data_IF_098488160526
#
_entry.id   IF_098488160526
#
_cell.length_a   1.000
_cell.length_b   1.000
_cell.length_c   1.000
_cell.angle_alpha   90.00
_cell.angle_beta   90.00
_cell.angle_gamma   90.00
#
_symmetry.space_group_name_H-M   'P 1'
#
loop_
_entity.id
_entity.type
_entity.pdbx_description
1 polymer ?
#
# COMPACT_ATOMS: atom_id res chain seq x y z
N UNK A 1 -20.23 -12.73 5.97
CA UNK A 1 -20.01 -12.07 5.37
C UNK A 1 -19.30 -11.25 4.62
N UNK A 2 -19.01 -10.49 3.88
CA UNK A 2 -17.82 -10.17 2.98
C UNK A 2 -16.62 -9.40 3.74
N UNK A 3 -15.46 -9.90 3.93
CA UNK A 3 -14.24 -8.58 4.47
C UNK A 3 -14.21 -8.06 3.28
N UNK A 4 -14.04 -6.62 4.22
CA UNK A 4 -13.50 -5.33 3.61
C UNK A 4 -12.17 -4.59 3.91
N UNK A 5 -11.57 -4.07 3.40
CA UNK A 5 -10.33 -2.76 3.49
C UNK A 5 -10.83 -1.40 2.67
N UNK A 6 -10.13 -0.46 3.95
CA UNK A 6 -10.43 0.68 2.86
C UNK A 6 -9.06 1.52 2.36
N UNK A 7 -8.96 2.03 1.49
CA UNK A 7 -7.88 2.19 0.91
C UNK A 7 -8.38 4.07 0.72
N UNK A 8 -7.53 4.63 0.89
CA UNK A 8 -7.50 5.96 0.95
C UNK A 8 -6.16 6.46 0.71
N UNK A 9 -6.32 6.98 -0.91
CA UNK A 9 -5.61 7.77 -1.62
C UNK A 9 -5.18 8.95 -1.57
N UNK A 10 -4.21 9.55 -1.14
CA UNK A 10 -3.82 10.81 -1.12
C UNK A 10 -2.72 11.66 -2.25
N UNK A 11 -2.77 12.30 -2.80
CA UNK A 11 -1.58 13.24 -3.58
C UNK A 11 -1.58 14.06 -2.70
N UNK A 12 -0.41 14.44 -3.07
CA UNK A 12 0.59 15.76 -2.37
C UNK A 12 0.83 16.71 -3.07
N UNK A 13 0.42 16.66 -4.67
CA UNK A 13 0.38 18.10 -5.50
C UNK A 13 -1.13 18.06 -6.21
N UNK A 14 -1.62 19.32 -5.92
CA UNK A 14 -3.16 19.52 -6.25
C UNK A 14 -3.30 19.58 -7.74
N UNK A 15 -3.13 19.14 -8.12
CA UNK A 15 -3.12 17.93 -9.58
C UNK A 15 -4.12 16.54 -9.47
N UNK A 16 -5.28 16.98 -9.47
CA UNK A 16 -6.60 16.23 -9.70
C UNK A 16 -6.49 14.91 -10.15
N UNK A 17 -6.37 13.98 -8.65
CA UNK A 17 -6.37 12.35 -9.18
C UNK A 17 -7.63 12.21 -8.07
N UNK A 18 -8.67 13.25 -8.59
CA UNK A 18 -10.36 12.82 -7.98
C UNK A 18 -10.45 11.57 -8.82
N UNK A 19 -10.99 10.53 -8.33
CA UNK A 19 -11.79 9.47 -9.10
C UNK A 19 -10.72 8.66 -9.39
N UNK A 20 -9.71 7.88 -8.76
CA UNK A 20 -8.60 7.29 -9.10
C UNK A 20 -9.35 6.20 -9.52
N UNK A 21 -8.73 5.31 -10.92
CA UNK A 21 -9.29 4.03 -11.05
C UNK A 21 -8.34 2.84 -10.38
N UNK A 22 -9.14 2.06 -9.80
CA UNK A 22 -8.48 0.82 -8.44
C UNK A 22 -8.71 -0.60 -9.47
N UNK A 23 -7.85 -1.18 -9.53
CA UNK A 23 -7.79 -2.30 -9.81
C UNK A 23 -7.10 -3.68 -9.58
N UNK A 24 -7.89 -4.45 -8.46
CA UNK A 24 -7.33 -5.51 -7.96
C UNK A 24 -6.61 -6.64 -8.48
N UNK A 25 -5.93 -7.29 -8.59
CA UNK A 25 -5.31 -8.60 -8.62
C UNK A 25 -4.93 -9.83 -7.27
N UNK A 26 -5.38 -10.60 -7.38
CA UNK A 26 -5.21 -11.76 -6.72
C UNK A 26 -3.30 -12.44 -6.84
N UNK A 27 -2.91 -13.15 -5.93
CA UNK A 27 -1.69 -14.06 -6.12
C UNK A 27 -1.67 -14.36 -7.62
N UNK A 28 -2.58 -15.02 -8.17
CA UNK A 28 -3.27 -15.81 -9.41
C UNK A 28 -3.32 -14.83 -10.82
N UNK A 29 -3.17 -13.20 -10.39
CA UNK A 29 -3.08 -12.29 -11.08
C UNK A 29 -3.97 -12.51 -12.28
N UNK A 30 -5.14 -12.62 -11.11
CA UNK A 30 -6.53 -12.44 -11.59
C UNK A 30 -7.05 -11.52 -10.92
N UNK A 31 -7.70 -10.49 -12.33
CA UNK A 31 -8.61 -9.43 -11.63
C UNK A 31 -9.49 -9.92 -10.59
N UNK A 32 -9.82 -9.61 -9.32
CA UNK A 32 -10.94 -9.66 -8.33
C UNK A 32 -11.95 -8.81 -8.67
N UNK A 33 -11.21 -7.33 -8.26
CA UNK A 33 -12.36 -6.19 -8.37
C UNK A 33 -11.73 -4.99 -9.16
N UNK A 34 -12.64 -3.82 -9.55
CA UNK A 34 -12.64 -2.86 -10.38
C UNK A 34 -12.99 -2.09 -9.98
N UNK A 35 -12.62 -0.48 -9.56
CA UNK A 35 -13.56 0.44 -9.33
C UNK A 35 -13.07 1.86 -9.11
N UNK A 36 -14.08 2.56 -8.91
CA UNK A 36 -13.39 4.13 -8.75
C UNK A 36 -13.46 4.63 -7.82
N UNK A 37 -11.93 5.55 -6.79
CA UNK A 37 -12.17 6.22 -5.70
C UNK A 37 -13.33 7.31 -5.64
N UNK A 38 -13.90 7.42 -4.65
CA UNK A 38 -14.53 8.84 -4.61
C UNK A 38 -14.07 10.42 -4.66
N UNK A 39 -14.51 11.06 -4.29
CA UNK A 39 -14.45 12.58 -4.83
C UNK A 39 -12.68 12.81 -3.60
N UNK A 40 -12.97 12.31 -2.03
CA UNK A 40 -12.08 12.17 -1.54
C UNK A 40 -10.78 11.01 -1.69
N UNK A 41 -10.94 10.51 -2.53
CA UNK A 41 -9.91 9.06 -2.61
C UNK A 41 -9.64 8.17 -1.71
N UNK A 42 -11.10 8.05 -1.23
CA UNK A 42 -11.47 6.72 -0.59
C UNK A 42 -12.11 5.23 -1.63
N UNK A 43 -11.75 3.92 -1.08
CA UNK A 43 -12.52 3.49 -1.67
C UNK A 43 -12.48 1.54 -1.16
N UNK A 44 -13.92 1.48 -1.02
CA UNK A 44 -14.12 0.10 -0.14
C UNK A 44 -13.91 -1.20 -1.24
N UNK A 45 -12.60 -2.06 -0.63
CA UNK A 45 -12.56 -3.15 -1.38
C UNK A 45 -13.39 -4.49 -0.87
N UNK A 46 -13.82 -5.47 -1.47
CA UNK A 46 -13.97 -6.54 -1.16
C UNK A 46 -12.56 -7.83 -0.94
N UNK A 47 -12.35 -8.32 -0.02
CA UNK A 47 -11.16 -8.82 0.28
C UNK A 47 -11.23 -10.80 0.84
N UNK A 48 -10.23 -11.14 0.75
CA UNK A 48 -10.29 -12.22 1.88
C UNK A 48 -9.16 -12.04 3.19
N UNK A 49 -9.22 -12.13 4.18
CA UNK A 49 -8.62 -11.87 5.13
C UNK A 49 -6.91 -12.78 5.29
N UNK A 50 -6.09 -12.00 5.21
CA UNK A 50 -4.51 -12.36 5.39
C UNK A 50 -4.18 -12.53 3.55
N UNK A 51 -4.99 -12.78 2.93
CA UNK A 51 -4.69 -12.54 1.36
C UNK A 51 -3.57 -11.34 0.90
N UNK A 52 -2.90 -11.78 0.23
CA UNK A 52 -1.99 -10.56 -0.68
C UNK A 52 -2.45 -10.24 -1.99
N UNK A 53 -2.65 -8.83 -2.09
CA UNK A 53 -3.31 -8.32 -3.78
C UNK A 53 -2.31 -7.61 -4.21
N UNK A 54 -2.45 -7.66 -5.40
CA UNK A 54 -1.69 -6.18 -6.23
C UNK A 54 -3.02 -5.66 -6.73
N UNK A 55 -2.49 -4.03 -6.25
CA UNK A 55 -2.91 -3.14 -5.97
C UNK A 55 -2.61 -2.00 -7.38
N UNK A 56 -3.58 -1.76 -8.35
CA UNK A 56 -3.22 -1.29 -9.47
C UNK A 56 -4.12 0.21 -9.34
N UNK A 57 -3.04 1.20 -8.98
CA UNK A 57 -3.86 2.90 -9.19
C UNK A 57 -3.28 3.17 -10.13
N UNK A 58 -4.77 3.10 -11.35
CA UNK A 58 -4.48 3.89 -12.78
C UNK A 58 -5.06 5.86 -12.33
N UNK A 59 -3.84 6.11 -12.30
CA UNK A 59 -4.15 8.19 -12.53
C UNK A 59 -4.08 8.09 -14.29
N UNK A 60 -4.37 9.45 -14.92
CA UNK A 60 -3.86 9.98 -15.99
C UNK A 60 -2.37 10.26 -16.53
N UNK A 61 -1.71 10.00 -15.48
CA UNK A 61 -0.14 10.32 -15.67
C UNK A 61 0.21 8.93 -15.54
N UNK A 62 0.26 8.03 -14.52
CA UNK A 62 1.04 6.72 -14.73
C UNK A 62 0.22 5.74 -13.66
N UNK A 63 0.08 4.43 -14.05
CA UNK A 63 -0.08 3.36 -13.18
C UNK A 63 1.15 3.32 -12.07
N UNK A 64 0.76 3.04 -10.89
CA UNK A 64 1.48 2.47 -9.52
C UNK A 64 1.09 1.32 -9.02
N UNK A 65 1.55 0.55 -8.94
CA UNK A 65 1.21 -0.79 -8.38
C UNK A 65 1.99 -1.33 -7.35
N UNK A 66 1.47 -1.64 -6.27
CA UNK A 66 1.33 -1.86 -4.91
C UNK A 66 0.99 -3.14 -4.05
N UNK A 67 1.72 -4.10 -3.85
CA UNK A 67 1.55 -5.49 -3.03
C UNK A 67 0.86 -5.01 -1.75
N UNK A 68 -0.11 -5.49 -1.63
CA UNK A 68 -1.33 -5.41 -0.27
C UNK A 68 -1.18 -6.32 0.74
N UNK A 69 -1.17 -6.63 1.94
CA UNK A 69 -1.81 -7.97 2.26
C UNK A 69 -3.15 -7.20 2.96
N UNK A 70 -3.73 -7.75 2.55
CA UNK A 70 -5.32 -7.50 3.20
C UNK A 70 -5.43 -7.89 4.25
N UNK A 71 -5.77 -7.12 5.24
CA UNK A 71 -6.16 -7.24 6.66
C UNK A 71 -7.80 -6.76 6.98
N UNK A 72 -8.77 -7.39 7.08
CA UNK A 72 -10.02 -7.61 7.64
C UNK A 72 -10.44 -5.95 8.24
N UNK A 73 -11.70 -5.78 7.84
CA UNK A 73 -11.87 -4.38 8.08
C UNK A 73 -10.46 -3.03 8.87
N UNK A 74 -9.47 -3.16 8.02
CA UNK A 74 -8.95 -2.11 8.22
C UNK A 74 -8.32 -1.29 6.90
N UNK A 75 -8.42 0.12 7.52
CA UNK A 75 -7.48 1.31 6.71
C UNK A 75 -6.37 1.43 6.45
N UNK A 76 -6.18 1.65 5.11
CA UNK A 76 -4.68 1.79 4.17
C UNK A 76 -4.57 3.14 3.53
N UNK A 77 -4.00 3.58 4.21
CA UNK A 77 -3.26 4.64 3.21
C UNK A 77 -2.36 5.01 2.70
N UNK A 78 -2.34 5.46 1.38
CA UNK A 78 -1.11 5.11 0.15
C UNK A 78 -1.25 6.92 -0.14
N UNK A 79 -0.05 7.29 -0.25
CA UNK A 79 0.76 8.52 0.23
C UNK A 79 1.42 8.81 -1.23
N UNK A 80 0.94 9.49 -2.31
CA UNK A 80 1.29 8.79 -3.99
C UNK A 80 1.90 10.76 -3.67
N UNK A 81 3.07 10.56 -3.37
CA UNK A 81 4.42 11.82 -3.78
C UNK A 81 4.52 11.61 -5.40
N UNK A 82 4.46 12.70 -5.87
CA UNK A 82 4.56 13.29 -7.62
C UNK A 82 6.23 13.73 -7.80
N UNK A 83 6.71 13.89 -6.40
CA UNK A 83 8.48 13.59 -6.64
C UNK A 83 9.08 12.39 -7.11
N UNK A 84 9.05 12.40 -8.55
CA UNK A 84 9.71 12.17 -9.95
C UNK A 84 11.43 11.54 -8.97
N UNK A 85 11.48 10.28 -8.62
CA UNK A 85 12.72 9.86 -8.52
C UNK A 85 12.60 8.16 -7.72
N UNK A 86 13.41 7.04 -8.52
CA UNK A 86 13.25 6.30 -8.25
C UNK A 86 13.47 5.84 -6.65
N UNK A 87 12.42 5.59 -6.33
CA UNK A 87 12.56 5.23 -4.87
C UNK A 87 11.87 4.09 -4.62
N UNK A 88 12.29 3.03 -3.96
CA UNK A 88 12.08 1.73 -3.27
C UNK A 88 11.24 1.58 -2.51
N UNK A 89 9.90 0.95 -2.26
CA UNK A 89 9.01 1.10 -1.63
C UNK A 89 9.80 0.74 -0.31
N UNK A 90 9.51 1.41 0.82
CA UNK A 90 10.01 1.40 2.18
C UNK A 90 9.20 0.37 2.61
N UNK A 91 8.98 -0.56 3.02
CA UNK A 91 8.05 -1.63 3.66
C UNK A 91 8.73 -1.71 5.08
N UNK A 92 8.33 -0.65 6.37
CA UNK A 92 8.85 -0.78 7.51
C UNK A 92 8.24 -2.21 8.26
N UNK A 93 8.86 -2.93 8.31
CA UNK A 93 8.16 -4.44 9.18
C UNK A 93 8.58 -3.76 10.79
N UNK A 94 7.68 -3.60 11.95
CA UNK A 94 8.24 -3.96 13.34
C UNK A 94 7.84 -4.70 13.52
N UNK A 95 8.65 -5.42 14.30
CA UNK A 95 8.41 -6.91 15.09
C UNK A 95 8.32 -6.03 16.56
N UNK A 96 7.48 -5.72 17.55
CA UNK A 96 6.62 -5.52 18.49
C UNK A 96 7.63 -6.08 19.98
N UNK A 97 7.95 -7.15 19.37
CA UNK A 97 9.07 -8.19 20.33
C UNK A 97 10.45 -7.50 20.47
N UNK A 98 10.66 -7.37 18.96
CA UNK A 98 12.43 -7.37 18.59
C UNK A 98 12.48 -6.20 17.95
N UNK A 99 12.20 -5.06 18.68
CA UNK A 99 11.96 -3.71 17.96
C UNK A 99 13.50 -3.10 17.27
N UNK A 100 14.81 -4.30 17.06
CA UNK A 100 15.91 -4.16 17.09
C UNK A 100 16.07 -4.40 15.26
N UNK A 101 14.98 -5.34 14.87
CA UNK A 101 15.15 -5.79 13.54
C UNK A 101 14.32 -4.80 12.63
N UNK A 102 15.32 -4.53 11.62
CA UNK A 102 14.44 -3.56 10.87
C UNK A 102 14.73 -3.97 9.42
N UNK A 103 13.86 -3.81 8.08
CA UNK A 103 14.33 -4.37 6.80
C UNK A 103 14.68 -3.03 6.03
N UNK A 104 15.90 -2.98 5.48
CA UNK A 104 16.23 -1.95 4.43
C UNK A 104 16.62 -2.89 3.10
N UNK A 105 16.59 -2.29 2.30
CA UNK A 105 16.32 -2.94 0.60
C UNK A 105 16.27 -4.33 0.51
N UNK A 106 14.93 -4.82 1.22
CA UNK A 106 15.23 -6.20 1.19
C UNK A 106 15.65 -7.12 1.78
N UNK A 107 16.96 -6.82 2.73
CA UNK A 107 17.91 -7.39 4.02
C UNK A 107 17.22 -7.44 5.30
N UNK A 108 17.51 -8.31 6.00
CA UNK A 108 16.98 -7.65 7.34
C UNK A 108 18.45 -7.20 8.17
N UNK A 109 18.30 -6.26 8.87
CA UNK A 109 19.37 -5.99 9.55
C UNK A 109 18.86 -5.74 11.37
N UNK A 110 20.02 -6.43 11.81
CA UNK A 110 19.91 -6.24 13.94
C UNK A 110 20.60 -5.00 13.99
N UNK A 111 19.80 -4.16 14.37
CA UNK A 111 20.46 -2.89 14.59
C UNK A 111 20.35 -3.57 16.12
N UNK A 112 21.50 -3.46 16.70
CA UNK A 112 22.17 -3.13 18.28
C UNK A 112 22.60 -1.92 18.17
N UNK A 113 22.27 -1.01 19.02
CA UNK A 113 22.39 0.20 19.79
C UNK A 113 23.87 -0.40 20.44
N UNK A 114 25.07 -0.48 20.05
CA UNK A 114 26.60 -0.25 20.47
C UNK A 114 26.46 1.52 21.10
N UNK A 115 25.85 1.48 22.29
CA UNK A 115 26.09 2.26 23.09
C UNK A 115 27.24 1.27 23.81
N UNK A 116 28.77 2.46 22.81
CA UNK A 116 30.17 2.27 23.30
C UNK A 116 29.78 3.53 25.03
N UNK A 117 30.28 2.81 25.73
CA UNK A 117 30.45 3.17 27.15
C UNK A 117 31.80 4.12 27.03
#
# INVERSE_FOLDING_TARGET
MKDYIYIKIKFNNYLGCYRSKIIIKDRCNKTVFKGITDHYGNIEIPVCDNEIYQVYILSNIKTLIIPLLAIKNKTYQIDINNKIDNHPITLLLIDTHYPNIKIEGGKIVLWQDIQFQ
#
